data_IF_170786409724
#
_entry.id   IF_170786409724
#
_cell.length_a   1.000
_cell.length_b   1.000
_cell.length_c   1.000
_cell.angle_alpha   90.00
_cell.angle_beta   90.00
_cell.angle_gamma   90.00
#
_symmetry.space_group_name_H-M   'P 1'
#
loop_
_entity.id
_entity.type
_entity.pdbx_description
1 polymer ?
#
# COMPACT_ATOMS: atom_id res chain seq x y z
N UNK A 1 26.25 -49.30 -20.53
CA UNK A 1 25.77 -49.08 -19.39
C UNK A 1 24.73 -50.14 -19.07
N UNK A 2 24.82 -50.58 -17.43
CA UNK A 2 24.33 -51.82 -16.89
C UNK A 2 22.75 -51.19 -16.23
N UNK A 3 22.02 -51.81 -16.43
CA UNK A 3 20.47 -51.38 -15.68
C UNK A 3 20.37 -50.93 -14.38
N UNK A 4 21.71 -51.23 -13.64
CA UNK A 4 22.16 -50.52 -12.17
C UNK A 4 22.69 -49.37 -12.17
N UNK A 5 23.31 -49.25 -13.25
CA UNK A 5 23.51 -47.60 -13.26
C UNK A 5 22.63 -46.68 -13.40
N UNK A 6 22.21 -46.96 -14.51
CA UNK A 6 20.74 -46.30 -15.03
C UNK A 6 19.92 -46.33 -13.49
N UNK A 7 19.32 -47.22 -12.86
CA UNK A 7 18.86 -47.07 -11.77
C UNK A 7 19.34 -46.18 -10.11
N UNK A 8 20.53 -46.05 -10.45
CA UNK A 8 20.86 -45.39 -9.57
C UNK A 8 21.06 -43.66 -9.89
N UNK A 9 21.71 -43.54 -11.03
CA UNK A 9 21.01 -42.24 -11.71
C UNK A 9 19.68 -41.79 -11.62
N UNK A 10 18.69 -42.43 -11.78
CA UNK A 10 17.21 -41.79 -11.53
C UNK A 10 17.24 -41.51 -10.63
N UNK A 11 17.62 -42.42 -9.52
CA UNK A 11 17.62 -42.60 -7.87
C UNK A 11 18.16 -41.27 -7.44
N UNK A 12 19.01 -40.64 -7.93
CA UNK A 12 19.67 -39.36 -7.55
C UNK A 12 18.99 -37.95 -7.84
N UNK A 13 18.65 -38.26 -9.45
CA UNK A 13 17.72 -37.38 -9.95
C UNK A 13 16.58 -37.26 -9.13
N UNK A 14 15.90 -38.26 -8.74
CA UNK A 14 14.73 -37.90 -8.06
C UNK A 14 14.99 -37.60 -6.51
N UNK A 15 16.06 -37.59 -5.96
CA UNK A 15 16.58 -36.90 -4.76
C UNK A 15 16.83 -35.58 -4.39
N UNK A 16 17.42 -35.33 -6.08
CA UNK A 16 17.84 -34.08 -5.83
C UNK A 16 16.73 -33.30 -6.36
N UNK A 17 15.61 -33.42 -6.59
CA UNK A 17 14.13 -32.63 -7.72
C UNK A 17 13.65 -32.70 -6.02
N UNK A 18 13.82 -33.42 -5.53
CA UNK A 18 13.01 -33.37 -4.13
C UNK A 18 13.00 -32.53 -3.02
N UNK A 19 14.81 -32.29 -2.88
CA UNK A 19 15.64 -31.30 -2.12
C UNK A 19 15.16 -29.84 -2.78
N UNK A 20 14.82 -29.76 -4.22
CA UNK A 20 15.02 -28.23 -4.72
C UNK A 20 13.47 -27.95 -4.24
N UNK A 21 12.47 -28.63 -4.63
CA UNK A 21 10.85 -28.25 -4.34
C UNK A 21 11.06 -28.51 -2.88
N UNK A 22 11.53 -28.91 -1.78
CA UNK A 22 11.63 -28.69 -0.35
C UNK A 22 12.54 -27.04 -0.13
N UNK A 23 13.35 -26.61 -0.46
CA UNK A 23 14.54 -25.74 -0.28
C UNK A 23 13.38 -24.48 -0.94
N UNK A 24 12.83 -24.33 -2.47
CA UNK A 24 11.92 -23.38 -2.60
C UNK A 24 10.37 -23.50 -1.57
N UNK A 25 10.40 -24.53 -1.55
CA UNK A 25 9.08 -24.11 -0.39
C UNK A 25 9.39 -23.35 0.67
N UNK A 26 10.48 -23.96 1.35
CA UNK A 26 10.66 -23.39 2.73
C UNK A 26 10.97 -21.84 2.44
N UNK A 27 11.65 -21.11 1.72
CA UNK A 27 12.32 -20.59 1.25
C UNK A 27 10.76 -19.34 0.91
N UNK A 28 9.97 -19.90 0.15
CA UNK A 28 8.80 -19.22 0.06
C UNK A 28 8.08 -18.71 1.02
N UNK A 29 8.15 -19.48 2.20
CA UNK A 29 7.33 -20.08 3.56
C UNK A 29 8.07 -18.73 4.64
N UNK A 30 9.33 -18.81 4.31
CA UNK A 30 9.76 -17.93 5.14
C UNK A 30 9.92 -16.34 4.47
N UNK A 31 9.57 -16.08 3.06
CA UNK A 31 9.30 -15.04 2.62
C UNK A 31 7.82 -14.59 2.90
N UNK A 32 6.83 -15.29 3.10
CA UNK A 32 5.70 -14.91 3.16
C UNK A 32 5.47 -14.79 4.74
N UNK A 33 6.03 -15.16 5.54
CA UNK A 33 5.97 -15.01 7.39
C UNK A 33 7.23 -13.95 7.36
N UNK A 34 7.87 -13.59 6.45
CA UNK A 34 8.79 -12.10 7.15
C UNK A 34 8.41 -11.07 6.41
N UNK A 35 7.25 -11.32 5.57
CA UNK A 35 6.12 -9.84 4.58
C UNK A 35 5.01 -10.04 6.16
N UNK A 36 5.17 -10.25 7.16
CA UNK A 36 4.26 -9.25 8.45
C UNK A 36 3.73 -8.31 7.51
N UNK A 37 2.97 -7.99 7.00
CA UNK A 37 2.30 -6.38 7.00
C UNK A 37 1.86 -6.25 8.12
N UNK A 38 2.82 -5.09 8.74
CA UNK A 38 2.78 -4.26 9.52
C UNK A 38 1.89 -3.32 9.45
N UNK A 39 0.63 -3.33 10.45
CA UNK A 39 -1.13 -3.10 10.10
C UNK A 39 0.18 -1.25 11.20
N UNK A 40 -0.78 -0.24 10.30
CA UNK A 40 -0.49 0.99 11.03
C UNK A 40 -1.49 1.22 12.25
N UNK A 41 -1.34 1.31 13.30
CA UNK A 41 -2.32 1.89 14.02
C UNK A 41 -2.77 3.03 14.32
N UNK A 42 -3.35 3.47 15.14
CA UNK A 42 -4.41 4.60 14.94
C UNK A 42 -3.72 5.82 15.48
N UNK A 43 -2.85 5.46 16.33
CA UNK A 43 -1.33 6.98 16.76
C UNK A 43 -0.38 7.06 15.64
N UNK A 44 -0.01 5.95 15.14
CA UNK A 44 0.87 6.21 13.62
C UNK A 44 -0.09 7.46 12.45
N UNK A 45 -1.23 7.40 12.48
CA UNK A 45 -2.10 8.48 11.81
C UNK A 45 -1.96 9.67 12.01
N UNK A 46 -2.15 9.37 13.69
CA UNK A 46 -2.65 10.88 14.45
C UNK A 46 -0.97 11.41 14.46
N UNK A 47 0.01 10.58 15.13
CA UNK A 47 1.61 11.34 14.79
C UNK A 47 1.75 12.03 13.23
N UNK A 48 1.25 11.09 12.11
CA UNK A 48 1.56 11.69 10.84
C UNK A 48 0.86 13.09 10.17
N UNK A 49 -0.83 12.91 10.96
CA UNK A 49 -1.26 14.08 10.67
C UNK A 49 -0.34 15.52 11.09
N UNK A 50 -0.31 15.29 12.78
CA UNK A 50 0.24 16.25 13.96
C UNK A 50 1.25 16.66 12.64
N UNK A 51 2.14 16.25 12.44
CA UNK A 51 3.45 16.36 11.92
C UNK A 51 3.67 16.78 10.07
N UNK A 52 2.39 16.67 9.98
CA UNK A 52 2.21 17.24 8.54
C UNK A 52 2.28 16.27 7.21
N UNK A 53 3.08 14.91 7.90
CA UNK A 53 3.66 14.21 6.99
C UNK A 53 2.70 13.21 6.37
N UNK A 54 1.72 13.83 5.28
CA UNK A 54 0.65 13.28 4.73
C UNK A 54 0.75 12.11 3.72
N UNK A 55 2.55 12.05 3.17
CA UNK A 55 2.99 10.88 2.55
C UNK A 55 2.72 10.23 3.50
N UNK A 56 2.85 9.63 4.93
CA UNK A 56 2.86 9.04 5.64
C UNK A 56 1.73 8.09 5.90
N UNK A 57 0.65 9.26 5.96
CA UNK A 57 -0.63 9.05 6.05
C UNK A 57 -1.11 7.86 4.87
N UNK A 58 -0.56 8.18 3.79
CA UNK A 58 -1.05 7.42 1.93
C UNK A 58 -0.55 5.81 2.42
N UNK A 59 0.24 6.01 3.13
CA UNK A 59 1.44 4.62 3.02
C UNK A 59 0.89 3.91 4.13
N UNK A 60 0.21 4.65 5.33
CA UNK A 60 -0.41 3.60 5.81
C UNK A 60 -1.54 3.35 5.71
N UNK A 61 -2.08 4.26 4.98
CA UNK A 61 -3.60 3.93 4.43
C UNK A 61 -3.55 2.40 3.60
N UNK A 62 -2.67 2.39 2.65
CA UNK A 62 -3.22 1.28 1.51
C UNK A 62 -1.88 0.12 2.38
N UNK A 63 -1.09 -0.07 3.38
CA UNK A 63 -0.91 -0.80 4.23
C UNK A 63 -2.16 -1.36 4.95
N UNK A 64 -3.40 -0.68 5.87
CA UNK A 64 -4.28 -1.04 6.67
C UNK A 64 -4.99 -1.91 5.65
N UNK A 65 -5.19 -1.03 4.00
CA UNK A 65 -5.97 -1.56 2.97
C UNK A 65 -6.18 -3.03 2.67
N UNK A 66 -4.89 -3.74 2.61
CA UNK A 66 -4.60 -4.36 2.09
C UNK A 66 -4.79 -5.88 3.38
N UNK A 67 -4.81 -5.27 4.59
CA UNK A 67 -4.69 -6.28 6.11
C UNK A 67 -5.59 -6.71 6.32
N UNK A 68 -6.71 -5.87 5.66
CA UNK A 68 -8.32 -6.00 6.69
C UNK A 68 -8.42 -5.42 7.97
N UNK A 69 -7.84 -4.16 8.26
CA UNK A 69 -8.10 -3.91 9.33
C UNK A 69 -9.31 -3.09 10.24
N UNK A 70 -9.93 -3.47 11.18
CA UNK A 70 -10.74 -2.78 11.69
C UNK A 70 -10.65 -1.12 12.20
N UNK A 71 -11.33 -0.14 11.19
CA UNK A 71 -10.73 1.35 11.23
C UNK A 71 -11.67 1.46 12.84
N UNK A 72 -11.14 2.76 13.11
CA UNK A 72 -11.69 3.35 14.28
C UNK A 72 -12.24 4.53 13.29
N UNK A 73 -12.83 5.16 14.14
CA UNK A 73 -14.19 6.76 13.46
C UNK A 73 -13.01 7.49 12.86
N UNK A 74 -11.67 7.84 13.49
CA UNK A 74 -10.82 8.96 13.60
C UNK A 74 -9.91 8.31 12.38
N UNK A 75 -9.33 6.92 12.09
CA UNK A 75 -8.36 6.66 11.08
C UNK A 75 -9.30 6.29 9.81
N UNK A 76 -10.90 6.39 10.04
CA UNK A 76 -11.43 6.90 8.54
C UNK A 76 -11.35 8.40 8.38
N UNK A 77 -11.53 9.12 8.93
CA UNK A 77 -11.19 10.52 8.78
C UNK A 77 -9.82 11.12 8.33
N UNK A 78 -8.45 10.11 8.60
CA UNK A 78 -6.90 9.99 8.30
C UNK A 78 -7.12 9.52 6.72
N UNK A 79 -8.31 8.21 6.41
CA UNK A 79 -8.36 7.62 5.17
C UNK A 79 -8.80 8.96 4.10
N UNK A 80 -9.62 9.59 4.56
CA UNK A 80 -10.31 10.68 3.91
C UNK A 80 -8.80 11.37 3.42
N UNK A 81 -8.48 11.87 4.08
CA UNK A 81 -7.21 13.40 4.12
C UNK A 81 -5.99 12.17 3.52
N UNK A 82 -5.87 11.26 3.53
CA UNK A 82 -4.72 9.83 2.61
C UNK A 82 -5.33 10.50 0.93
N UNK A 83 -6.66 9.72 0.65
CA UNK A 83 -7.33 9.90 -0.46
C UNK A 83 -7.40 11.46 -1.14
N UNK A 84 -7.59 11.86 -0.27
CA UNK A 84 -7.32 14.00 -1.00
C UNK A 84 -6.18 13.91 -1.37
N UNK A 85 -5.38 13.60 -0.47
CA UNK A 85 -3.94 14.21 -0.94
C UNK A 85 -3.31 13.64 -2.28
N UNK A 86 -3.68 11.88 -2.46
CA UNK A 86 -3.39 11.56 -3.67
C UNK A 86 -4.06 12.03 -4.67
N UNK A 87 -4.96 12.05 -4.55
CA UNK A 87 -6.26 12.84 -5.62
C UNK A 87 -5.39 13.92 -5.89
N UNK A 88 -5.14 15.46 -4.80
CA UNK A 88 -4.24 16.59 -4.85
C UNK A 88 -2.70 16.43 -5.53
N UNK A 89 -2.23 15.31 -5.39
CA UNK A 89 -1.14 15.39 -6.20
C UNK A 89 -1.43 14.64 -7.83
N UNK A 90 -2.72 13.86 -7.96
CA UNK A 90 -2.81 13.67 -9.09
C UNK A 90 -3.46 14.71 -9.92
N UNK A 91 -4.31 15.33 -9.20
CA UNK A 91 -4.56 17.29 -10.09
C UNK A 91 -3.63 17.78 -10.32
N UNK A 92 -2.21 18.08 -9.37
CA UNK A 92 -1.06 18.65 -9.48
C UNK A 92 -0.37 18.36 -10.95
N UNK A 93 -0.05 16.77 -11.26
CA UNK A 93 0.36 16.40 -12.58
C UNK A 93 -0.70 16.91 -13.53
N UNK A 94 -1.75 16.50 -13.36
CA UNK A 94 -2.57 16.97 -14.57
C UNK A 94 -2.42 18.04 -15.06
N UNK A 95 -2.68 18.55 -14.16
CA UNK A 95 -2.47 20.53 -14.51
C UNK A 95 -0.94 20.41 -15.70
N UNK A 96 0.06 20.05 -14.86
CA UNK A 96 1.48 20.14 -15.64
C UNK A 96 1.05 19.59 -17.17
N UNK A 97 0.38 18.18 -17.26
CA UNK A 97 0.09 17.62 -18.41
C UNK A 97 -0.44 17.93 -19.39
N UNK A 98 -1.75 19.42 -18.98
CA UNK A 98 -2.88 19.96 -19.61
C UNK A 98 -4.01 19.06 -19.62
N UNK A 99 -4.15 18.07 -18.98
CA UNK A 99 -5.09 16.88 -19.32
C UNK A 99 -6.41 17.26 -18.42
N UNK A 100 -7.48 17.94 -18.77
CA UNK A 100 -8.44 18.16 -18.89
C UNK A 100 -9.47 16.81 -18.12
N UNK A 101 -9.40 15.91 -18.34
CA UNK A 101 -10.26 15.10 -18.12
C UNK A 101 -10.20 14.60 -16.81
N UNK A 102 -8.84 14.19 -16.65
CA UNK A 102 -7.58 13.68 -16.05
C UNK A 102 -7.84 15.04 -14.38
N UNK A 103 -8.29 16.13 -14.66
CA UNK A 103 -8.20 17.48 -13.49
C UNK A 103 -9.60 16.97 -13.32
N UNK A 104 -10.34 17.14 -14.25
CA UNK A 104 -12.07 17.21 -13.64
C UNK A 104 -12.51 15.73 -12.82
N UNK A 105 -11.57 14.59 -12.76
CA UNK A 105 -11.60 13.00 -11.99
C UNK A 105 -10.82 13.18 -11.44
N UNK A 106 -9.81 14.32 -10.94
CA UNK A 106 -8.90 14.21 -9.36
C UNK A 106 -9.88 14.91 -9.03
N UNK A 107 -10.37 16.52 -9.23
CA UNK A 107 -11.42 17.01 -8.74
C UNK A 107 -12.45 16.67 -7.86
N UNK A 108 -13.13 15.74 -8.35
CA UNK A 108 -14.07 15.10 -8.06
C UNK A 108 -13.72 14.02 -6.61
N UNK A 109 -12.54 13.48 -7.22
CA UNK A 109 -11.70 12.39 -6.24
C UNK A 109 -11.84 13.38 -4.70
N UNK A 110 -11.10 14.64 -4.66
CA UNK A 110 -10.73 15.54 -3.69
C UNK A 110 -11.86 15.66 -3.06
N UNK A 111 -13.58 16.39 -3.97
CA UNK A 111 -14.36 16.64 -3.37
C UNK A 111 -14.86 15.47 -2.66
N UNK A 112 -15.23 14.19 -3.30
CA UNK A 112 -15.94 12.82 -2.24
C UNK A 112 -14.72 12.46 -1.13
N UNK A 113 -13.17 12.93 -0.89
CA UNK A 113 -12.82 12.60 -0.29
C UNK A 113 -12.58 13.93 0.83
N UNK A 114 -13.02 14.75 0.78
CA UNK A 114 -12.88 16.60 1.22
C UNK A 114 -14.17 15.74 2.59
N UNK A 115 -15.39 15.38 1.94
CA UNK A 115 -16.63 15.37 2.79
C UNK A 115 -16.25 14.14 3.64
N UNK A 116 -15.73 13.03 3.43
CA UNK A 116 -15.42 12.30 4.27
C UNK A 116 -14.30 12.24 5.61
N UNK A 117 -13.86 14.04 5.71
CA UNK A 117 -12.79 14.12 6.30
C UNK A 117 -13.25 14.26 8.06
N UNK A 118 -14.71 15.09 8.18
CA UNK A 118 -15.02 15.17 9.27
C UNK A 118 -14.34 15.68 10.30
N UNK A 119 -14.13 16.18 11.27
CA UNK A 119 -13.44 17.30 12.15
C UNK A 119 -11.86 17.68 11.68
N UNK A 120 -11.42 16.80 10.70
CA UNK A 120 -10.40 16.92 10.71
C UNK A 120 -10.17 17.58 8.91
N UNK A 121 -11.07 18.23 8.95
CA UNK A 121 -11.22 19.07 7.24
C UNK A 121 -10.10 20.24 7.39
N UNK A 122 -9.63 20.80 8.42
CA UNK A 122 -8.50 21.62 8.53
C UNK A 122 -7.10 21.02 7.33
N UNK A 123 -7.28 19.98 7.14
CA UNK A 123 -6.08 18.80 6.80
C UNK A 123 -5.97 19.44 4.87
N UNK A 124 -7.55 19.78 4.31
CA UNK A 124 -7.87 19.88 2.89
C UNK A 124 -7.01 21.46 2.94
N UNK A 125 -7.13 22.54 3.69
CA UNK A 125 -6.57 23.36 3.46
C UNK A 125 -4.83 23.79 3.28
N UNK A 126 -4.22 22.46 4.47
CA UNK A 126 -3.54 23.16 4.88
C UNK A 126 -2.31 22.12 3.27
N UNK A 127 -3.42 21.00 2.68
CA UNK A 127 -2.67 20.33 1.79
C UNK A 127 -3.00 21.09 0.86
N UNK A 128 -3.56 22.07 0.23
CA UNK A 128 -3.78 23.00 -0.96
C UNK A 128 -3.21 24.03 -1.13
N UNK A 129 -2.34 24.59 0.28
CA UNK A 129 -1.54 24.98 0.43
C UNK A 129 0.05 24.47 -0.14
N UNK A 130 0.13 23.40 0.46
CA UNK A 130 1.30 22.36 0.76
C UNK A 130 1.52 22.27 -1.35
N UNK A 131 0.56 22.17 -1.74
CA UNK A 131 0.66 21.78 -3.20
C UNK A 131 0.60 23.08 -4.13
N UNK A 132 0.41 24.03 -3.36
CA UNK A 132 0.11 25.10 -4.51
C UNK A 132 -0.93 25.40 -5.38
N UNK A 133 -2.55 24.48 -5.23
CA UNK A 133 -3.51 24.22 -5.76
C UNK A 133 -4.50 25.45 -4.73
#
# INVERSE_FOLDING_TARGET
MSRAFQTVTNLIIIILAFFIILFTGMGTFELIDGMKVYTASEDSFIYALEDGRYGDLVENYHRNMVSDVKSTETMEECYAIAKYFEAALDYRLAVQEKDSELQSKCLRRMEDAADDMGELSYAREEINSLLGI
#
